data_IF_740070821298
#
_entry.id   IF_740070821298
#
_cell.length_a   1.000
_cell.length_b   1.000
_cell.length_c   1.000
_cell.angle_alpha   90.00
_cell.angle_beta   90.00
_cell.angle_gamma   90.00
#
_symmetry.space_group_name_H-M   'P 1'
#
loop_
_entity.id
_entity.type
_entity.pdbx_description
1 polymer ?
#
# COMPACT_ATOMS: atom_id res chain seq x y z
N UNK A 1 -16.21 12.86 24.57
CA UNK A 1 -15.50 12.12 23.61
C UNK A 1 -14.51 12.49 23.54
N UNK A 2 -14.35 11.10 22.44
CA UNK A 2 -12.55 11.15 22.37
C UNK A 2 -12.32 11.48 21.52
N UNK A 3 -11.11 11.89 21.62
CA UNK A 3 -10.07 13.04 20.09
C UNK A 3 -10.53 12.06 18.89
N UNK A 4 -10.84 11.03 18.48
CA UNK A 4 -10.71 10.28 17.62
C UNK A 4 -12.36 10.62 16.73
N UNK A 5 -13.64 10.36 17.78
CA UNK A 5 -14.77 10.79 17.41
C UNK A 5 -15.03 11.96 16.73
N UNK A 6 -14.00 13.53 17.58
CA UNK A 6 -14.14 14.74 17.15
C UNK A 6 -13.18 15.03 15.21
N UNK A 7 -12.61 13.93 15.46
CA UNK A 7 -11.73 14.09 14.07
C UNK A 7 -12.47 13.20 13.06
N UNK A 8 -13.05 12.08 13.27
CA UNK A 8 -14.05 11.56 11.91
C UNK A 8 -15.33 12.40 11.99
N UNK A 9 -15.68 13.03 12.99
CA UNK A 9 -17.27 14.27 12.48
C UNK A 9 -15.98 15.42 11.95
N UNK A 10 -15.21 15.87 11.93
CA UNK A 10 -14.49 16.79 10.81
C UNK A 10 -14.39 16.66 9.47
N UNK A 11 -13.54 15.21 9.45
CA UNK A 11 -13.36 14.44 7.87
C UNK A 11 -14.71 14.29 7.21
N UNK A 12 -15.94 14.05 7.42
CA UNK A 12 -17.45 13.51 6.97
C UNK A 12 -17.65 15.23 6.42
N UNK A 13 -17.23 16.58 7.13
CA UNK A 13 -17.70 17.74 6.52
C UNK A 13 -17.05 18.28 5.36
N UNK A 14 -15.80 17.61 5.15
CA UNK A 14 -14.99 17.90 4.35
C UNK A 14 -14.71 17.42 3.12
N UNK A 15 -14.68 18.64 1.99
CA UNK A 15 -14.16 17.99 0.61
C UNK A 15 -12.88 16.98 0.85
N UNK A 16 -12.70 15.71 -0.01
CA UNK A 16 -12.46 15.02 -0.61
C UNK A 16 -10.86 15.19 0.05
N UNK A 17 -10.45 16.47 -1.08
CA UNK A 17 -9.22 16.74 -1.32
C UNK A 17 -8.80 17.30 0.72
N UNK A 18 -9.27 18.51 1.07
CA UNK A 18 -9.86 18.59 2.17
C UNK A 18 -8.95 17.87 3.35
N UNK A 19 -9.88 16.67 3.40
CA UNK A 19 -9.63 15.78 4.62
C UNK A 19 -8.78 14.96 4.04
N UNK A 20 -8.19 14.89 3.00
CA UNK A 20 -6.59 13.85 2.78
C UNK A 20 -5.52 14.81 3.35
N UNK A 21 -5.69 16.02 3.16
CA UNK A 21 -4.89 16.79 3.77
C UNK A 21 -4.60 17.16 5.72
N UNK A 22 -5.69 16.99 5.86
CA UNK A 22 -6.11 17.11 7.59
C UNK A 22 -5.66 15.82 7.83
N UNK A 23 -5.79 14.42 7.30
CA UNK A 23 -5.33 13.50 7.73
C UNK A 23 -4.28 13.18 7.86
N UNK A 24 -3.30 13.46 6.87
CA UNK A 24 -1.70 13.69 6.48
C UNK A 24 -1.39 14.39 7.58
N UNK A 25 -1.47 15.52 7.81
CA UNK A 25 -1.25 16.22 8.79
C UNK A 25 -1.47 16.00 10.35
N UNK A 26 -2.61 15.38 10.58
CA UNK A 26 -3.16 14.74 12.06
C UNK A 26 -2.19 13.53 12.39
N UNK A 27 -2.32 12.90 11.25
CA UNK A 27 -1.35 11.41 11.55
C UNK A 27 -0.53 11.41 10.65
N UNK A 28 0.58 12.27 10.98
CA UNK A 28 2.19 12.23 9.55
C UNK A 28 3.16 11.01 9.87
N UNK A 29 3.11 10.69 8.82
CA UNK A 29 3.72 9.48 8.69
C UNK A 29 5.02 8.82 9.60
N UNK A 30 5.63 10.01 9.63
CA UNK A 30 7.07 9.70 11.00
C UNK A 30 6.31 10.10 12.61
N UNK A 31 5.06 9.79 12.49
CA UNK A 31 4.60 10.38 13.91
C UNK A 31 3.87 8.82 14.65
N UNK A 32 4.28 8.42 15.87
CA UNK A 32 3.69 7.01 16.60
C UNK A 32 2.43 6.74 16.59
N UNK A 33 1.24 8.09 15.91
CA UNK A 33 -0.24 7.21 16.00
C UNK A 33 -0.31 7.76 14.49
N UNK A 34 0.22 7.45 13.57
CA UNK A 34 0.15 7.35 12.15
C UNK A 34 -1.09 6.35 11.82
N UNK A 35 -1.07 5.48 12.08
CA UNK A 35 -1.79 3.80 11.98
C UNK A 35 -3.12 4.28 12.44
N UNK A 36 -3.29 5.69 13.02
CA UNK A 36 -5.02 5.69 13.28
C UNK A 36 -5.62 6.32 12.00
N UNK A 37 -4.85 6.83 11.40
CA UNK A 37 -5.05 7.24 9.99
C UNK A 37 -6.00 6.35 9.23
N UNK A 38 -5.53 4.88 9.00
CA UNK A 38 -6.14 3.80 8.47
C UNK A 38 -7.33 3.29 9.03
N UNK A 39 -7.58 3.88 10.00
CA UNK A 39 -8.60 3.49 10.64
C UNK A 39 -9.78 4.27 9.98
N UNK A 40 -9.79 6.09 10.25
CA UNK A 40 -10.23 7.09 9.42
C UNK A 40 -10.68 7.04 7.83
N UNK A 41 -9.37 6.33 7.09
CA UNK A 41 -9.60 6.44 5.65
C UNK A 41 -10.90 5.21 5.49
N UNK A 42 -10.78 4.28 6.06
CA UNK A 42 -12.09 3.42 5.85
C UNK A 42 -13.53 3.47 5.85
N UNK A 43 -13.65 4.95 6.87
CA UNK A 43 -15.17 5.91 7.18
C UNK A 43 -15.60 6.31 6.00
N UNK A 44 -15.14 6.48 4.47
CA UNK A 44 -15.73 7.68 3.62
C UNK A 44 -15.01 7.13 2.76
N UNK A 45 -15.66 7.43 1.32
CA UNK A 45 -15.39 7.53 -0.13
C UNK A 45 -14.19 8.54 -0.44
N UNK A 46 -13.50 8.31 -1.13
CA UNK A 46 -12.31 9.13 -1.52
C UNK A 46 -12.53 9.09 -3.31
N UNK A 47 -12.06 10.51 -4.03
CA UNK A 47 -11.99 11.07 -5.12
C UNK A 47 -10.60 10.28 -5.28
N UNK A 48 -10.67 10.10 -6.82
CA UNK A 48 -9.55 9.24 -7.62
C UNK A 48 -7.87 10.21 -7.57
N UNK A 49 -8.19 11.31 -7.53
CA UNK A 49 -6.45 11.83 -6.85
C UNK A 49 -6.02 11.74 -5.90
N UNK A 50 -6.92 11.51 -4.60
CA UNK A 50 -6.53 11.84 -3.20
C UNK A 50 -6.27 10.60 -2.84
N UNK A 51 -7.43 9.12 -3.10
CA UNK A 51 -6.94 7.99 -2.92
C UNK A 51 -5.20 7.65 -3.16
N UNK A 52 -4.75 8.06 -4.43
CA UNK A 52 -3.41 8.40 -4.45
C UNK A 52 -2.70 8.92 -4.10
N UNK A 53 -2.99 10.15 -3.56
CA UNK A 53 -2.03 11.10 -2.72
C UNK A 53 -2.16 10.34 -1.22
N UNK A 54 -3.12 9.91 -0.85
CA UNK A 54 -2.82 8.96 0.50
C UNK A 54 -2.05 8.44 0.35
N UNK A 55 -2.09 7.19 -0.93
CA UNK A 55 -2.02 6.19 -1.00
C UNK A 55 0.05 6.05 -1.04
N UNK A 56 0.49 7.32 -1.62
CA UNK A 56 1.54 7.51 -1.82
C UNK A 56 2.16 8.18 -0.43
N UNK A 57 1.37 8.96 0.21
CA UNK A 57 1.87 9.39 1.74
C UNK A 57 2.25 8.11 2.30
N UNK A 58 1.17 7.34 2.87
CA UNK A 58 1.37 6.29 4.30
C UNK A 58 2.01 5.14 3.28
N UNK A 59 2.07 4.64 2.26
CA UNK A 59 2.68 3.63 1.89
C UNK A 59 4.73 3.94 1.81
N UNK A 60 4.52 5.14 1.70
CA UNK A 60 6.35 5.63 1.31
C UNK A 60 7.01 4.61 2.74
N UNK A 61 6.36 4.74 3.62
CA UNK A 61 6.94 4.10 5.08
C UNK A 61 7.55 2.33 4.96
N UNK A 62 7.34 2.19 3.62
CA UNK A 62 7.67 0.04 3.48
C UNK A 62 9.35 -0.02 4.39
N UNK A 63 8.94 -1.06 4.40
CA UNK A 63 8.15 -2.39 4.54
C UNK A 63 6.95 -2.27 5.67
N UNK A 64 5.76 -2.55 5.30
CA UNK A 64 4.78 -2.57 6.33
C UNK A 64 4.90 -4.48 7.22
N UNK A 65 4.81 -4.48 8.59
CA UNK A 65 4.97 -5.62 9.11
C UNK A 65 3.46 -6.20 9.16
N UNK A 66 3.08 -5.75 8.16
CA UNK A 66 1.35 -6.06 8.31
C UNK A 66 0.39 -5.58 6.80
N UNK A 67 -0.64 -6.36 6.30
CA UNK A 67 -1.32 -6.11 4.93
C UNK A 67 -2.58 -4.95 5.36
N UNK A 68 -2.82 -4.73 6.89
CA UNK A 68 -3.51 -3.56 7.31
C UNK A 68 -3.51 -2.65 6.36
N UNK A 69 -2.34 -1.79 6.39
CA UNK A 69 -2.03 -0.66 5.22
C UNK A 69 -2.99 -0.86 3.99
N UNK A 70 -2.33 -2.08 3.07
CA UNK A 70 -2.91 -2.64 2.06
C UNK A 70 -4.31 -2.91 2.18
N UNK A 71 -5.23 -3.37 2.87
CA UNK A 71 -6.51 -3.60 2.71
C UNK A 71 -7.13 -2.89 2.57
N UNK A 72 -6.83 -1.62 3.80
CA UNK A 72 -7.61 -0.66 3.64
C UNK A 72 -7.32 0.35 2.91
N UNK A 73 -6.21 0.21 1.69
CA UNK A 73 -6.17 1.03 0.52
C UNK A 73 -7.37 -0.16 -0.76
N UNK A 74 -7.42 -1.39 -0.69
CA UNK A 74 -7.86 -1.76 -1.89
C UNK A 74 -9.35 -1.97 -1.24
N UNK A 75 -9.81 -1.28 -0.21
CA UNK A 75 -11.14 -1.55 0.18
C UNK A 75 -12.13 -0.39 -0.72
N UNK A 76 -11.19 0.63 -0.87
CA UNK A 76 -11.74 1.87 -1.49
C UNK A 76 -11.17 2.13 -2.74
N UNK A 77 -9.92 1.66 -3.08
CA UNK A 77 -9.10 1.97 -4.28
C UNK A 77 -9.17 0.77 -5.51
N UNK A 78 -9.04 1.13 -6.74
CA UNK A 78 -8.78 0.27 -7.66
C UNK A 78 -7.77 -0.97 -7.45
N UNK A 79 -7.61 -1.99 -8.07
CA UNK A 79 -6.66 -2.97 -7.89
C UNK A 79 -5.40 -2.36 -8.70
N UNK A 80 -5.42 -1.87 -10.02
CA UNK A 80 -5.04 -1.26 -10.91
C UNK A 80 -3.76 0.19 -9.85
N UNK A 81 -4.94 0.57 -9.31
CA UNK A 81 -3.98 1.92 -9.03
C UNK A 81 -3.32 1.79 -7.63
N UNK A 82 -3.66 1.00 -6.68
CA UNK A 82 -3.22 0.58 -5.33
C UNK A 82 -1.72 -0.39 -5.97
N UNK A 83 -1.56 -1.20 -7.19
CA UNK A 83 -0.43 -1.51 -7.64
C UNK A 83 0.25 -0.82 -8.25
N UNK A 84 -0.23 0.26 -8.96
CA UNK A 84 0.96 1.20 -9.29
C UNK A 84 1.59 2.17 -7.98
N UNK A 85 0.96 2.64 -7.14
CA UNK A 85 1.63 3.08 -5.84
C UNK A 85 2.74 2.06 -5.33
N UNK A 86 1.91 0.78 -5.17
CA UNK A 86 3.11 0.16 -4.17
C UNK A 86 4.08 0.05 -5.05
N UNK A 87 4.23 -0.14 -6.14
CA UNK A 87 5.26 -0.38 -7.16
C UNK A 87 6.53 0.79 -7.01
N UNK A 88 5.84 1.94 -7.19
CA UNK A 88 6.80 3.19 -6.47
C UNK A 88 7.47 3.52 -5.60
N UNK A 89 7.10 2.56 -4.55
CA UNK A 89 7.74 2.70 -3.33
C UNK A 89 8.25 1.12 -3.27
N UNK A 90 8.51 0.20 -3.88
CA UNK A 90 9.47 -1.04 -4.12
C UNK A 90 10.51 -0.39 -3.19
N UNK A 91 11.16 -1.15 -2.25
CA UNK A 91 12.19 -0.90 -1.93
C UNK A 91 13.26 -2.10 -2.74
N UNK A 92 15.01 -1.25 -3.08
CA UNK A 92 15.63 -2.46 -3.77
C UNK A 92 16.20 -3.62 -3.06
N UNK A 93 15.91 -3.83 -1.53
CA UNK A 93 16.84 -5.18 -1.04
C UNK A 93 15.95 -6.20 -1.58
N UNK A 94 16.02 -7.63 -1.95
CA UNK A 94 15.21 -8.55 -2.09
C UNK A 94 14.44 -8.94 -1.20
N UNK A 95 15.06 -8.99 0.29
CA UNK A 95 14.40 -9.49 1.41
C UNK A 95 13.14 -8.44 1.71
N UNK A 96 13.59 -6.89 1.72
CA UNK A 96 12.22 -6.18 2.07
C UNK A 96 11.22 -6.29 0.57
N UNK A 97 11.77 -6.43 -0.66
CA UNK A 97 10.42 -6.51 -1.28
C UNK A 97 9.75 -7.85 -0.47
N UNK A 98 10.18 -9.12 -0.52
CA UNK A 98 9.85 -10.65 -0.40
C UNK A 98 8.64 -10.56 0.71
N UNK A 99 8.92 -9.44 1.55
CA UNK A 99 8.53 -8.70 2.99
C UNK A 99 7.11 -8.57 2.81
N UNK A 100 7.07 -7.48 1.52
CA UNK A 100 5.98 -7.04 0.60
C UNK A 100 5.15 -7.86 0.28
N UNK A 101 6.18 -8.71 -0.98
CA UNK A 101 5.23 -9.90 -1.24
C UNK A 101 4.06 -10.79 -0.65
N UNK A 102 4.69 -10.84 0.56
CA UNK A 102 4.19 -11.31 1.58
C UNK A 102 2.79 -11.12 2.21
N UNK A 103 2.88 -9.47 2.09
CA UNK A 103 1.77 -9.03 2.70
C UNK A 103 0.47 -8.73 2.21
N UNK A 104 1.24 -7.92 1.01
CA UNK A 104 0.26 -7.54 0.03
C UNK A 104 -0.34 -8.26 -0.83
N UNK A 105 0.57 -9.74 -1.49
CA UNK A 105 0.02 -10.08 -2.37
C UNK A 105 -1.31 -11.33 -2.13
N UNK A 106 -1.53 -11.66 -0.53
CA UNK A 106 -3.11 -12.30 -0.20
C UNK A 106 -4.19 -10.94 -0.22
N UNK A 107 -3.98 -9.88 -0.13
CA UNK A 107 -4.66 -8.83 -0.34
C UNK A 107 -4.68 -8.75 -1.23
N UNK A 108 -4.52 -8.47 -2.56
CA UNK A 108 -4.65 -8.41 -3.77
C UNK A 108 -5.43 -9.66 -4.49
N UNK A 109 -5.32 -10.88 -4.04
CA UNK A 109 -5.71 -11.87 -4.32
C UNK A 109 -7.27 -12.15 -4.11
N UNK A 110 -7.46 -11.46 -2.96
CA UNK A 110 -8.47 -11.34 -1.87
C UNK A 110 -9.55 -10.54 -2.96
N UNK A 111 -9.03 -9.18 -3.23
CA UNK A 111 -10.21 -8.05 -4.10
C UNK A 111 -10.19 -8.40 -5.40
N UNK A 112 -9.46 -9.47 -6.25
CA UNK A 112 -10.23 -9.59 -7.55
C UNK A 112 -11.64 -9.91 -7.83
N UNK A 113 -12.42 -8.55 -8.79
CA UNK A 113 -13.95 -8.78 -8.98
C UNK A 113 -13.77 -9.27 -10.35
N UNK A 114 -12.70 -9.00 -11.26
CA UNK A 114 -12.96 -9.02 -12.50
C UNK A 114 -11.84 -9.68 -13.06
N UNK A 115 -11.66 -10.17 -14.44
CA UNK A 115 -10.44 -11.00 -15.21
C UNK A 115 -9.40 -10.21 -15.47
N UNK A 116 -10.15 -8.78 -16.14
CA UNK A 116 -8.76 -7.47 -15.89
C UNK A 116 -8.15 -7.40 -14.70
N UNK A 117 -8.43 -7.26 -13.16
CA UNK A 117 -7.73 -7.57 -12.00
C UNK A 117 -7.60 -8.66 -12.14
N UNK A 118 -7.46 -9.86 -12.39
CA UNK A 118 -7.05 -10.95 -12.13
C UNK A 118 -5.95 -10.99 -13.20
N UNK A 119 -5.92 -10.89 -14.07
CA UNK A 119 -4.36 -10.12 -15.19
C UNK A 119 -3.38 -9.45 -14.65
N UNK A 120 -3.58 -8.19 -14.42
CA UNK A 120 -3.12 -6.97 -13.42
C UNK A 120 -2.31 -7.57 -12.30
N UNK A 121 -3.05 -8.51 -10.88
CA UNK A 121 -2.42 -9.12 -9.74
C UNK A 121 -1.83 -10.30 -10.95
N UNK A 122 -2.28 -11.19 -11.41
CA UNK A 122 -0.67 -12.20 -11.46
C UNK A 122 0.56 -11.47 -12.24
N UNK A 123 0.12 -10.49 -13.16
CA UNK A 123 1.34 -9.59 -13.94
C UNK A 123 2.12 -9.20 -12.67
N UNK A 124 2.20 -8.75 -12.00
CA UNK A 124 2.60 -7.78 -10.26
C UNK A 124 3.27 -9.00 -9.71
N UNK A 125 2.34 -10.11 -9.63
CA UNK A 125 3.25 -11.26 -8.94
C UNK A 125 4.51 -11.55 -9.13
N UNK A 126 4.29 -11.95 -10.48
CA UNK A 126 5.24 -12.51 -11.19
C UNK A 126 6.26 -11.64 -11.35
N UNK A 127 6.60 -10.46 -11.53
CA UNK A 127 6.93 -9.09 -11.41
C UNK A 127 7.84 -9.17 -10.03
N UNK A 128 7.04 -9.49 -8.93
CA UNK A 128 7.83 -9.50 -7.17
C UNK A 128 8.59 -10.62 -7.25
N UNK A 129 8.17 -11.82 -7.82
CA UNK A 129 9.34 -13.08 -7.85
C UNK A 129 10.58 -13.08 -8.80
N UNK A 130 9.94 -12.39 -10.33
CA UNK A 130 11.24 -12.13 -11.22
C UNK A 130 12.31 -11.45 -10.99
N UNK A 131 12.12 -10.56 -10.05
CA UNK A 131 13.08 -9.43 -9.80
C UNK A 131 14.07 -10.07 -8.32
N UNK A 132 13.43 -11.21 -8.12
CA UNK A 132 14.25 -12.56 -7.50
C UNK A 132 16.00 -13.44 -7.87
N UNK A 133 15.77 -13.03 -9.77
CA UNK A 133 16.08 -14.20 -10.17
C UNK A 133 17.50 -13.61 -10.74
N UNK A 134 18.10 -12.49 -9.98
CA UNK A 134 19.27 -12.35 -10.36
C UNK A 134 20.44 -12.04 -9.58
N UNK A 135 20.57 -13.59 -9.04
CA UNK A 135 21.91 -14.02 -8.51
C UNK A 135 22.93 -14.14 -9.91
N UNK A 136 23.94 -14.10 -9.16
CA UNK A 136 25.22 -14.29 -10.39
C UNK A 136 25.30 -15.59 -10.50
N UNK A 137 25.32 -16.31 -11.63
CA UNK A 137 25.87 -17.62 -12.18
C UNK A 137 27.58 -17.82 -12.10
N UNK A 138 28.29 -17.59 -11.48
CA UNK A 138 29.30 -17.54 -11.71
C UNK A 138 29.72 -18.51 -10.01
N UNK A 139 31.13 -18.93 -9.91
CA UNK A 139 31.60 -20.45 -11.34
C UNK A 139 31.99 -21.66 -10.01
N UNK A 140 31.88 -22.26 -10.73
CA UNK A 140 32.47 -23.41 -10.35
C UNK A 140 33.83 -23.72 -11.18
N UNK A 141 34.66 -23.10 -10.55
CA UNK A 141 36.08 -23.56 -11.05
C UNK A 141 36.89 -24.63 -10.17
N UNK A 142 36.88 -25.72 -10.19
CA UNK A 142 37.80 -26.79 -9.98
C UNK A 142 39.27 -26.26 -10.61
N UNK A 143 39.74 -26.64 -9.15
CA UNK A 143 41.13 -27.05 -9.65
C UNK A 143 41.37 -28.28 -8.68
N UNK A 144 41.76 -28.98 -9.37
CA UNK A 144 42.69 -30.42 -8.96
C UNK A 144 43.96 -29.99 -7.98
#
# INVERSE_FOLDING_TARGET
>A
MTNQAMIETKLKGLPSEDAATLLMETFPVEASNYSEAFKMMAHRSWKRPDQIRLARFYLRKMPFASSKPYEVFASFMSLPTLIAVVKEALPSKPNDRQFIAYHVTPVLKKNIKTESDRDVVNRFIIELDSDHVQLPATGISGHT
#
